data_IF_482471797582
#
_entry.id   IF_482471797582
#
_cell.length_a   1.000
_cell.length_b   1.000
_cell.length_c   1.000
_cell.angle_alpha   90.00
_cell.angle_beta   90.00
_cell.angle_gamma   90.00
#
_symmetry.space_group_name_H-M   'P 1'
#
loop_
_entity.id
_entity.type
_entity.pdbx_description
1 polymer ?
#
# COMPACT_ATOMS: atom_id res chain seq x y z
N UNK A 1 -46.73 69.22 7.96
CA UNK A 1 -46.05 70.64 8.02
C UNK A 1 -44.51 69.40 7.91
N UNK A 2 -44.38 69.44 5.83
CA UNK A 2 -43.62 70.46 4.98
C UNK A 2 -42.46 71.18 5.71
N UNK A 3 -41.39 70.91 5.00
CA UNK A 3 -40.21 71.91 4.49
C UNK A 3 -39.44 72.26 5.49
N UNK A 4 -38.19 72.61 5.38
CA UNK A 4 -37.01 72.79 3.98
C UNK A 4 -36.11 72.93 4.99
N UNK A 5 -35.14 73.21 3.38
CA UNK A 5 -33.36 73.28 4.12
C UNK A 5 -32.00 72.25 4.04
N UNK A 6 -32.13 71.71 2.51
CA UNK A 6 -31.07 72.06 1.26
C UNK A 6 -29.97 73.09 1.63
N UNK A 7 -29.07 72.59 1.28
CA UNK A 7 -28.11 72.78 0.48
C UNK A 7 -26.74 73.73 1.42
N UNK A 8 -25.63 73.49 0.57
CA UNK A 8 -24.14 74.25 0.78
C UNK A 8 -23.64 73.45 1.72
N UNK A 9 -21.89 72.88 1.55
CA UNK A 9 -21.00 73.98 1.02
C UNK A 9 -19.79 72.78 0.44
N UNK A 10 -19.46 72.92 -1.06
CA UNK A 10 -18.25 72.56 -1.60
C UNK A 10 -17.12 72.16 -1.25
N UNK A 11 -16.22 70.93 -1.57
CA UNK A 11 -15.26 70.85 -2.48
C UNK A 11 -13.74 71.84 -1.88
N UNK A 12 -12.60 71.08 -2.06
CA UNK A 12 -11.61 70.91 -1.95
C UNK A 12 -10.37 70.07 -1.41
N UNK A 13 -9.53 70.16 -1.84
CA UNK A 13 -8.20 69.76 -1.33
C UNK A 13 -8.05 67.62 -1.81
N UNK A 14 -7.40 67.66 -2.48
CA UNK A 14 -6.39 67.42 -3.28
C UNK A 14 -5.24 65.97 -3.48
N UNK A 15 -4.96 65.97 -4.51
CA UNK A 15 -4.52 64.47 -4.73
C UNK A 15 -2.88 64.64 -4.43
N UNK A 16 -2.58 64.02 -3.72
CA UNK A 16 -1.05 63.75 -3.84
C UNK A 16 -0.52 62.29 -4.41
N UNK A 17 -0.36 62.02 -5.26
CA UNK A 17 0.03 60.86 -5.75
C UNK A 17 1.62 60.48 -5.31
N UNK A 18 1.34 59.11 -4.48
CA UNK A 18 3.00 58.80 -4.67
C UNK A 18 2.73 57.06 -4.52
N UNK A 19 2.69 56.56 -5.78
CA UNK A 19 3.23 55.18 -6.13
C UNK A 19 4.19 54.59 -5.12
N UNK A 20 4.03 53.64 -4.53
CA UNK A 20 4.81 52.79 -3.77
C UNK A 20 4.33 51.69 -4.36
N UNK A 21 4.81 51.19 -5.11
CA UNK A 21 4.79 49.48 -5.66
C UNK A 21 5.86 48.59 -4.45
N UNK A 22 5.30 48.69 -2.83
CA UNK A 22 6.03 47.56 -2.30
C UNK A 22 4.73 46.23 -2.99
N UNK A 23 5.87 45.94 -3.87
CA UNK A 23 5.89 44.04 -3.44
C UNK A 23 5.60 43.33 -2.59
N UNK A 24 4.81 43.00 -1.87
CA UNK A 24 4.72 42.03 -0.92
C UNK A 24 5.89 40.94 -1.18
N UNK A 25 6.78 41.22 -1.15
CA UNK A 25 7.66 39.69 -1.06
C UNK A 25 6.74 38.86 -0.33
N UNK A 26 6.48 38.04 -0.74
CA UNK A 26 6.18 36.65 -0.69
C UNK A 26 7.28 36.32 0.01
N UNK A 27 7.43 35.80 1.53
CA UNK A 27 8.94 35.54 2.05
C UNK A 27 8.86 34.38 1.29
N UNK A 28 10.66 34.24 0.65
CA UNK A 28 10.95 33.27 0.12
C UNK A 28 11.19 32.33 1.59
N UNK A 29 9.91 31.28 1.96
CA UNK A 29 10.41 30.06 2.42
C UNK A 29 11.85 29.78 1.90
N UNK A 30 12.88 29.71 2.71
CA UNK A 30 14.22 28.69 1.99
C UNK A 30 13.16 27.17 2.05
N UNK A 31 12.87 26.96 0.85
CA UNK A 31 12.87 25.58 0.44
C UNK A 31 14.53 24.96 0.73
N UNK A 32 14.66 24.96 2.03
CA UNK A 32 15.58 24.02 2.19
C UNK A 32 15.11 22.87 1.68
N UNK A 33 15.95 22.52 0.15
CA UNK A 33 15.58 21.11 -0.15
C UNK A 33 16.19 20.14 0.90
N UNK A 34 15.38 19.72 1.71
CA UNK A 34 14.98 18.45 2.41
C UNK A 34 15.81 17.75 1.03
N UNK A 35 17.10 17.00 1.05
CA UNK A 35 17.38 16.27 0.49
C UNK A 35 16.50 14.79 0.86
N UNK A 36 15.91 14.84 0.67
CA UNK A 36 14.52 14.21 0.74
C UNK A 36 15.36 12.30 0.62
N UNK A 37 15.29 12.12 2.21
CA UNK A 37 16.16 10.50 2.74
C UNK A 37 15.12 9.94 2.11
N UNK A 38 14.36 9.71 1.47
CA UNK A 38 12.97 9.17 0.44
C UNK A 38 13.68 8.52 -1.19
N UNK A 39 15.35 8.01 -0.85
CA UNK A 39 15.51 7.29 -1.59
C UNK A 39 15.40 6.08 -0.92
N UNK A 40 14.32 5.21 -0.84
CA UNK A 40 14.19 3.46 -1.55
C UNK A 40 14.72 3.73 -2.89
N UNK A 41 16.09 3.41 -3.22
CA UNK A 41 16.10 3.59 -4.58
C UNK A 41 15.59 3.00 -5.35
N UNK A 42 14.91 3.46 -6.59
CA UNK A 42 14.64 2.06 -7.98
C UNK A 42 15.18 1.51 -7.81
N UNK A 43 16.39 1.43 -7.82
CA UNK A 43 17.73 0.36 -7.98
C UNK A 43 17.72 -0.89 -7.06
N UNK A 44 17.14 -0.82 -5.94
CA UNK A 44 16.71 -2.08 -4.78
C UNK A 44 15.78 -2.75 -5.27
N UNK A 45 14.80 -1.91 -5.73
CA UNK A 45 13.19 -2.47 -6.33
C UNK A 45 13.53 -3.22 -7.58
N UNK A 46 14.45 -2.45 -8.56
CA UNK A 46 15.09 -3.62 -9.80
C UNK A 46 15.22 -4.62 -9.72
N UNK A 47 16.44 -5.19 -8.50
CA UNK A 47 16.68 -6.28 -8.07
C UNK A 47 15.85 -6.70 -6.97
N UNK A 48 14.72 -6.82 -6.56
CA UNK A 48 14.10 -8.04 -6.30
C UNK A 48 13.48 -8.89 -7.30
N UNK A 49 13.95 -10.28 -7.17
CA UNK A 49 13.37 -11.26 -7.86
C UNK A 49 12.25 -11.96 -7.18
N UNK A 50 10.78 -12.30 -7.68
CA UNK A 50 9.94 -12.70 -7.29
C UNK A 50 9.72 -14.33 -7.83
N UNK A 51 9.87 -15.72 -7.74
CA UNK A 51 9.44 -16.78 -8.62
C UNK A 51 8.40 -17.67 -7.89
N UNK A 52 7.33 -17.76 -9.15
CA UNK A 52 6.48 -18.91 -8.50
C UNK A 52 6.98 -20.02 -9.26
N UNK A 53 7.08 -21.51 -8.48
CA UNK A 53 6.85 -22.95 -9.18
C UNK A 53 5.62 -23.49 -8.69
N UNK A 54 5.30 -24.39 -9.10
CA UNK A 54 3.94 -24.78 -8.93
C UNK A 54 4.99 -26.74 -8.71
N UNK A 55 5.11 -26.81 -6.81
CA UNK A 55 5.10 -28.67 -6.80
C UNK A 55 4.01 -29.44 -7.16
N UNK A 56 3.01 -29.06 -6.87
CA UNK A 56 2.15 -29.85 -6.82
C UNK A 56 0.90 -30.37 -7.43
N UNK A 57 0.02 -30.87 -8.54
CA UNK A 57 -1.16 -30.66 -8.30
C UNK A 57 -2.08 -31.75 -8.43
N UNK A 58 -3.16 -31.53 -7.29
CA UNK A 58 -3.58 -32.59 -6.97
C UNK A 58 -5.40 -32.15 -7.40
N UNK A 59 -6.29 -33.12 -7.55
CA UNK A 59 -8.21 -32.44 -7.69
C UNK A 59 -8.19 -32.10 -6.27
N UNK A 60 -7.81 -32.02 -4.75
CA UNK A 60 -8.32 -31.46 -4.17
C UNK A 60 -7.51 -30.06 -3.99
N UNK A 61 -6.17 -29.97 -4.04
CA UNK A 61 -5.26 -28.64 -3.83
C UNK A 61 -4.33 -28.37 -5.15
N UNK A 62 -3.81 -27.69 -4.63
CA UNK A 62 -2.52 -27.03 -5.08
C UNK A 62 -1.63 -26.68 -4.34
N UNK A 63 -0.13 -27.14 -4.76
CA UNK A 63 0.80 -26.64 -4.07
C UNK A 63 1.84 -25.79 -4.26
N UNK A 64 2.47 -24.58 -4.02
CA UNK A 64 3.22 -24.04 -4.83
C UNK A 64 4.29 -23.44 -3.82
N UNK A 65 5.86 -22.76 -4.63
CA UNK A 65 6.20 -22.62 -3.83
C UNK A 65 7.07 -21.14 -4.63
N UNK A 66 6.91 -20.24 -3.30
CA UNK A 66 7.14 -18.60 -3.80
C UNK A 66 8.58 -18.70 -3.43
N UNK A 67 9.01 -18.14 -4.42
CA UNK A 67 10.78 -17.68 -3.83
C UNK A 67 10.82 -16.10 -4.06
N UNK A 68 11.29 -15.45 -2.97
CA UNK A 68 11.68 -13.99 -3.06
C UNK A 68 13.36 -14.33 -2.66
N UNK A 69 14.07 -12.88 -3.54
CA UNK A 69 15.70 -12.95 -3.72
C UNK A 69 15.80 -11.51 -4.00
N UNK A 70 16.23 -10.91 -2.95
CA UNK A 70 16.71 -9.68 -2.48
C UNK A 70 17.93 -9.35 -2.95
N UNK A 71 18.19 -8.53 -4.44
CA UNK A 71 19.32 -8.51 -4.86
C UNK A 71 20.04 -7.58 -4.90
N UNK A 72 19.06 -6.31 -4.22
CA UNK A 72 19.57 -5.31 -3.69
C UNK A 72 20.79 -4.86 -2.68
N UNK A 73 21.14 -3.42 -1.96
CA UNK A 73 21.91 -3.47 -1.53
C UNK A 73 21.57 -3.35 -0.38
N UNK A 74 20.00 -3.07 0.49
CA UNK A 74 19.53 -2.38 1.11
C UNK A 74 18.80 -3.70 1.34
N UNK A 75 18.65 -3.98 3.42
CA UNK A 75 17.50 -4.74 3.86
C UNK A 75 16.09 -4.38 3.53
N UNK A 76 14.95 -4.94 2.96
CA UNK A 76 13.91 -4.94 2.91
C UNK A 76 12.68 -5.81 3.94
N UNK A 77 11.30 -4.97 4.27
CA UNK A 77 10.20 -5.96 4.93
C UNK A 77 9.84 -6.66 3.48
N UNK A 78 9.18 -7.79 3.45
CA UNK A 78 8.59 -8.50 3.11
C UNK A 78 7.25 -8.72 3.48
N UNK A 79 5.86 -8.88 2.97
CA UNK A 79 4.55 -9.52 3.57
C UNK A 79 4.46 -10.78 3.04
N UNK A 80 4.25 -11.66 4.43
CA UNK A 80 3.44 -12.92 4.15
C UNK A 80 3.06 -13.69 5.13
N UNK A 81 2.60 -14.64 5.19
CA UNK A 81 1.52 -15.17 6.07
C UNK A 81 0.47 -14.76 6.19
N UNK A 82 -0.18 -14.22 5.56
CA UNK A 82 -1.63 -13.31 5.46
C UNK A 82 -2.83 -13.99 6.40
N UNK A 83 -3.46 -13.29 7.15
CA UNK A 83 -5.10 -13.57 7.93
C UNK A 83 -5.51 -13.16 6.97
N UNK A 84 -6.81 -13.69 6.76
CA UNK A 84 -8.22 -13.74 5.62
C UNK A 84 -9.11 -12.60 6.59
N UNK A 85 -10.04 -12.16 6.26
CA UNK A 85 -11.20 -11.61 6.84
C UNK A 85 -11.91 -12.75 7.57
N UNK A 86 -12.16 -13.62 7.04
CA UNK A 86 -12.84 -15.15 8.62
C UNK A 86 -11.80 -15.08 9.35
N UNK A 87 -10.35 -14.55 9.51
CA UNK A 87 -9.35 -15.41 10.39
C UNK A 87 -8.63 -16.49 9.83
N UNK A 88 -8.96 -17.32 8.54
CA UNK A 88 -8.37 -18.07 7.99
C UNK A 88 -6.63 -17.88 7.55
N UNK A 89 -5.83 -18.29 7.78
CA UNK A 89 -4.52 -18.14 7.19
C UNK A 89 -4.36 -18.75 5.90
N UNK A 90 -3.57 -17.95 5.00
CA UNK A 90 -3.08 -18.17 3.60
C UNK A 90 -3.42 -17.43 2.55
N UNK A 91 -2.77 -17.09 1.88
CA UNK A 91 -2.57 -16.26 0.67
C UNK A 91 -4.28 -15.88 0.54
N UNK A 92 -3.91 -14.21 0.02
CA UNK A 92 -5.43 -13.83 -0.45
C UNK A 92 -5.38 -14.31 -2.33
N UNK A 93 -6.23 -14.52 -2.44
CA UNK A 93 -7.23 -15.37 -3.97
C UNK A 93 -8.11 -14.40 -4.31
N UNK A 94 -7.60 -13.98 -5.89
CA UNK A 94 -8.32 -13.36 -6.48
C UNK A 94 -8.18 -13.36 -7.85
N UNK A 95 -9.05 -13.47 -8.70
CA UNK A 95 -8.96 -13.02 -10.39
C UNK A 95 -8.22 -12.08 -10.88
N UNK A 96 -7.44 -12.22 -11.96
CA UNK A 96 -7.15 -11.09 -12.09
C UNK A 96 -8.17 -10.14 -13.09
N UNK A 97 -8.40 -8.98 -12.53
CA UNK A 97 -9.11 -7.92 -13.56
C UNK A 97 -9.46 -7.19 -14.73
N UNK A 98 -8.10 -7.92 -15.34
CA UNK A 98 -7.54 -7.73 -17.04
C UNK A 98 -7.72 -8.99 -17.40
N UNK A 99 -7.78 -10.24 -16.86
CA UNK A 99 -8.19 -11.24 -17.48
C UNK A 99 -8.45 -12.60 -16.73
N UNK A 100 -9.37 -12.95 -16.46
CA UNK A 100 -10.11 -13.42 -15.74
C UNK A 100 -10.39 -14.78 -15.60
N UNK A 101 -8.77 -15.64 -16.96
CA UNK A 101 -8.27 -17.32 -16.58
C UNK A 101 -7.12 -16.90 -16.25
N UNK A 102 -6.79 -15.30 -15.16
CA UNK A 102 -5.45 -15.62 -14.38
C UNK A 102 -5.43 -15.75 -13.11
N UNK A 103 -5.32 -16.73 -12.12
CA UNK A 103 -5.57 -16.65 -10.57
C UNK A 103 -4.08 -15.58 -10.06
N UNK A 104 -4.63 -14.77 -9.20
CA UNK A 104 -3.82 -13.82 -8.28
C UNK A 104 -3.56 -14.32 -7.14
N UNK A 105 -2.54 -14.72 -6.62
CA UNK A 105 -2.31 -15.61 -4.73
C UNK A 105 -1.15 -14.07 -4.75
N UNK A 106 -1.84 -13.52 -3.45
CA UNK A 106 -1.09 -12.84 -2.88
C UNK A 106 -0.66 -12.74 -1.64
N UNK A 107 0.86 -12.20 -0.64
CA UNK A 107 0.72 -11.29 0.31
C UNK A 107 1.05 -10.28 0.50
N UNK A 108 0.02 -8.67 0.98
CA UNK A 108 -0.01 -7.63 0.46
C UNK A 108 -1.11 -7.27 1.40
N UNK A 109 -0.61 -5.87 1.70
CA UNK A 109 -1.97 -4.84 2.64
C UNK A 109 -2.60 -4.27 1.20
N UNK A 110 -3.81 -3.78 2.20
CA UNK A 110 -5.31 -3.65 1.12
C UNK A 110 -6.11 -2.48 1.95
N UNK A 111 -6.64 -1.77 1.09
CA UNK A 111 -6.77 -0.03 2.40
C UNK A 111 -8.17 -0.76 2.49
N UNK A 112 -8.78 -0.94 4.18
CA UNK A 112 -10.44 -1.32 4.25
C UNK A 112 -11.22 -0.31 3.36
N UNK A 113 -12.44 -0.81 3.34
CA UNK A 113 -13.42 0.17 2.64
C UNK A 113 -13.61 1.17 3.58
N UNK A 114 -14.13 2.39 2.92
CA UNK A 114 -14.70 3.68 3.98
C UNK A 114 -15.69 3.46 4.63
N UNK A 115 -16.50 2.01 4.62
CA UNK A 115 -17.83 1.76 5.48
C UNK A 115 -18.06 0.35 6.45
N UNK A 116 -16.56 -0.36 6.58
CA UNK A 116 -16.08 -1.19 7.17
C UNK A 116 -15.35 -0.70 8.89
N UNK A 117 -16.62 0.03 9.50
CA UNK A 117 -15.82 0.29 10.81
C UNK A 117 -15.11 -0.86 11.85
N UNK A 118 -15.30 -1.65 12.07
CA UNK A 118 -15.36 -3.22 12.83
C UNK A 118 -14.72 -4.58 12.49
N UNK A 119 -14.91 -5.01 11.25
CA UNK A 119 -14.93 -6.35 10.90
C UNK A 119 -14.04 -6.93 9.77
N UNK A 120 -12.76 -6.60 9.28
CA UNK A 120 -11.64 -6.94 8.88
C UNK A 120 -10.23 -7.23 9.71
N UNK A 121 -10.34 -8.63 10.48
CA UNK A 121 -9.00 -9.10 10.77
C UNK A 121 -8.03 -9.10 9.48
N UNK A 122 -8.42 -8.86 8.64
CA UNK A 122 -6.93 -8.76 7.52
C UNK A 122 -5.96 -8.14 8.03
N UNK A 123 -4.68 -9.17 7.74
CA UNK A 123 -3.22 -8.55 8.05
C UNK A 123 -2.17 -9.62 7.50
N UNK A 124 -1.15 -8.90 7.31
CA UNK A 124 -0.03 -9.64 7.30
C UNK A 124 1.05 -9.97 8.03
N UNK A 125 1.84 -10.81 7.99
CA UNK A 125 3.51 -10.89 8.97
C UNK A 125 4.43 -10.26 7.78
N UNK A 126 4.99 -8.90 8.49
CA UNK A 126 6.10 -8.48 8.00
C UNK A 126 7.75 -9.57 8.49
N UNK A 127 8.45 -9.67 7.36
CA UNK A 127 9.84 -10.19 7.44
C UNK A 127 11.07 -10.01 7.09
N UNK A 128 11.72 -9.51 8.02
CA UNK A 128 12.88 -8.89 6.97
C UNK A 128 13.76 -9.73 6.10
N UNK A 129 13.85 -9.13 5.26
CA UNK A 129 15.32 -10.00 4.16
C UNK A 129 15.86 -9.06 3.93
N UNK A 130 17.82 -9.65 4.07
CA UNK A 130 19.28 -8.89 4.28
C UNK A 130 18.93 -8.65 2.76
N UNK A 131 20.18 -7.92 2.24
CA UNK A 131 20.62 -8.14 0.83
C UNK A 131 21.31 -9.05 0.36
N UNK A 132 21.13 -9.53 -0.86
CA UNK A 132 21.66 -10.85 -1.51
C UNK A 132 21.22 -12.13 -0.76
N UNK A 133 20.15 -12.32 0.01
CA UNK A 133 19.73 -13.38 0.55
C UNK A 133 17.81 -13.92 0.01
N UNK A 134 17.92 -15.04 -0.24
CA UNK A 134 16.71 -15.82 -0.41
C UNK A 134 15.61 -16.23 0.59
N UNK A 135 14.43 -16.13 0.23
CA UNK A 135 13.30 -16.61 1.41
C UNK A 135 12.63 -17.70 0.24
N UNK A 136 12.27 -18.65 1.11
CA UNK A 136 11.68 -19.24 0.07
C UNK A 136 10.38 -20.08 1.06
N UNK A 137 9.44 -19.99 0.58
CA UNK A 137 8.05 -20.42 1.01
C UNK A 137 6.75 -21.52 0.40
N UNK A 138 6.39 -22.25 1.43
CA UNK A 138 5.07 -22.92 0.71
C UNK A 138 4.17 -22.71 1.06
N UNK A 139 3.33 -22.38 -0.04
CA UNK A 139 2.17 -22.48 0.47
C UNK A 139 1.14 -23.55 -0.87
N UNK A 140 -0.29 -23.36 0.17
CA UNK A 140 -1.15 -24.56 -0.66
C UNK A 140 -2.75 -23.84 -0.39
N UNK A 141 -3.34 -23.90 -2.32
CA UNK A 141 -4.53 -23.24 -2.86
C UNK A 141 -4.99 -24.62 -2.42
N UNK A 142 -6.69 -25.00 -1.40
CA UNK A 142 -7.49 -25.94 -1.78
C UNK A 142 -8.65 -25.60 -2.04
N UNK A 143 -9.69 -27.06 -2.78
CA UNK A 143 -10.87 -26.35 -3.89
C UNK A 143 -11.88 -26.74 -2.76
N UNK A 144 -13.00 -26.25 -3.05
CA UNK A 144 -13.53 -25.42 -3.91
C UNK A 144 -12.60 -24.20 -3.64
N UNK A 145 -12.46 -23.36 -4.54
CA UNK A 145 -11.44 -21.80 -4.78
C UNK A 145 -12.13 -21.35 -4.37
N UNK A 146 -12.31 -20.49 -3.51
CA UNK A 146 -12.72 -18.83 -2.92
C UNK A 146 -12.00 -17.84 -3.00
N UNK A 147 -12.68 -17.07 -3.27
CA UNK A 147 -11.77 -15.45 -2.82
C UNK A 147 -11.22 -15.25 -2.07
N UNK A 148 -9.83 -14.82 -1.35
CA UNK A 148 -9.85 -14.94 0.02
C UNK A 148 -9.18 -13.35 0.25
N UNK A 149 -9.46 -12.38 -1.18
CA UNK A 149 -8.94 -10.99 -0.55
C UNK A 149 -9.77 -10.49 0.23
N UNK A 150 -9.33 -9.54 0.91
CA UNK A 150 -10.81 -8.34 1.36
C UNK A 150 -11.40 -8.29 0.05
N UNK A 151 -12.76 -8.74 -0.14
CA UNK A 151 -13.52 -7.58 -1.25
C UNK A 151 -14.38 -7.20 -0.05
N UNK A 152 -13.82 -5.81 -0.34
CA UNK A 152 -14.40 -4.33 0.29
C UNK A 152 -16.15 -3.86 -0.55
N UNK A 153 -16.84 -5.28 -0.52
CA UNK A 153 -18.11 -5.29 -1.06
C UNK A 153 -18.78 -5.08 -0.04
N UNK A 154 -20.65 -4.45 -0.51
CA UNK A 154 -21.89 -4.41 1.16
C UNK A 154 -22.17 -5.69 1.17
N UNK A 155 -21.87 -7.44 0.76
CA UNK A 155 -22.06 -8.50 1.07
C UNK A 155 -20.89 -8.95 1.03
N UNK A 156 -20.63 -9.73 2.48
CA UNK A 156 -19.55 -10.73 2.65
C UNK A 156 -19.33 -12.21 1.80
N UNK A 157 -20.04 -12.26 0.76
CA UNK A 157 -20.15 -13.24 0.18
C UNK A 157 -19.04 -13.59 -0.92
N UNK A 158 -18.03 -14.75 -0.27
CA UNK A 158 -17.18 -15.20 -0.94
C UNK A 158 -17.20 -15.53 -2.69
N UNK A 159 -17.19 -14.81 -3.73
CA UNK A 159 -17.29 -15.84 -4.79
C UNK A 159 -16.43 -16.90 -4.56
N UNK A 160 -17.23 -18.26 -5.47
CA UNK A 160 -16.75 -19.65 -5.64
C UNK A 160 -15.60 -18.88 -7.30
N UNK A 161 -14.79 -19.39 -7.06
CA UNK A 161 -14.01 -19.68 -8.91
C UNK A 161 -14.21 -20.71 -9.40
N UNK A 162 -14.66 -20.68 -10.34
CA UNK A 162 -14.28 -21.98 -11.60
C UNK A 162 -13.50 -22.17 -11.59
N UNK A 163 -12.73 -23.24 -10.56
CA UNK A 163 -11.21 -23.48 -11.41
C UNK A 163 -11.03 -24.30 -12.42
N UNK A 164 -12.09 -24.91 -13.20
CA UNK A 164 -12.00 -25.36 -14.77
C UNK A 164 -11.25 -24.04 -15.62
N UNK A 165 -11.88 -22.89 -15.78
CA UNK A 165 -11.65 -21.70 -16.46
C UNK A 165 -10.11 -21.25 -16.00
N UNK A 166 -9.80 -21.52 -15.26
CA UNK A 166 -7.94 -20.89 -14.71
C UNK A 166 -6.57 -21.67 -15.28
N UNK A 167 -6.51 -21.24 -16.55
CA UNK A 167 -5.26 -21.11 -17.20
C UNK A 167 -3.98 -20.91 -16.37
N UNK A 168 -3.55 -19.69 -15.78
CA UNK A 168 -2.49 -19.45 -15.14
C UNK A 168 -2.47 -19.03 -13.76
N UNK A 169 -1.23 -18.86 -13.09
CA UNK A 169 -1.36 -18.18 -11.46
C UNK A 169 -0.21 -17.46 -11.84
N UNK A 170 -0.30 -16.39 -10.97
CA UNK A 170 0.86 -15.31 -10.80
C UNK A 170 0.74 -15.27 -9.00
N UNK A 171 2.05 -14.76 -8.80
CA UNK A 171 2.01 -14.39 -7.24
C UNK A 171 2.49 -13.08 -6.92
N UNK A 172 2.08 -12.68 -5.84
CA UNK A 172 2.24 -11.24 -5.78
C UNK A 172 2.38 -10.70 -4.21
N UNK A 173 3.54 -10.33 -3.67
CA UNK A 173 3.77 -9.47 -2.57
C UNK A 173 3.86 -8.25 -2.58
N UNK A 174 3.57 -7.85 -1.19
CA UNK A 174 3.76 -6.19 -0.55
C UNK A 174 5.18 -6.38 -0.18
N UNK A 175 6.33 -5.23 -0.80
CA UNK A 175 7.27 -5.12 0.18
C UNK A 175 7.60 -3.49 0.82
N UNK A 176 8.41 -3.67 1.83
CA UNK A 176 8.25 -1.69 2.60
C UNK A 176 9.75 -2.04 2.62
N UNK A 177 10.34 -0.60 3.15
CA UNK A 177 11.53 -0.20 2.81
C UNK A 177 12.07 -0.98 4.35
N UNK A 178 13.37 -1.26 4.70
CA UNK A 178 13.84 -0.86 6.36
C UNK A 178 13.71 0.61 6.52
N UNK A 179 12.87 1.05 7.07
CA UNK A 179 13.06 2.42 7.84
C UNK A 179 12.50 2.42 9.43
N UNK A 180 13.13 2.88 10.27
CA UNK A 180 13.39 2.91 11.55
C UNK A 180 11.94 3.16 12.04
N UNK A 181 10.98 3.68 11.24
CA UNK A 181 9.59 3.87 11.64
C UNK A 181 8.82 2.54 11.25
N UNK A 182 9.17 2.01 10.25
CA UNK A 182 8.31 0.34 10.11
C UNK A 182 9.10 -0.89 11.57
N UNK A 183 10.52 -0.77 11.84
CA UNK A 183 10.51 -1.16 12.77
C UNK A 183 9.89 -0.89 13.97
N UNK A 184 10.20 0.17 14.60
CA UNK A 184 9.36 0.57 15.83
C UNK A 184 7.73 0.29 15.90
N UNK A 185 7.23 -0.05 14.70
CA UNK A 185 5.52 -0.13 14.88
C UNK A 185 5.84 -1.79 15.16
N UNK A 186 6.79 -2.35 14.48
CA UNK A 186 7.04 -3.75 14.76
C UNK A 186 7.33 -4.43 16.18
N UNK A 187 7.90 -3.34 16.67
CA UNK A 187 8.54 -3.70 18.42
C UNK A 187 8.02 -3.01 19.17
N UNK A 188 6.43 -2.42 18.91
CA UNK A 188 6.09 -2.08 19.84
C UNK A 188 4.73 -2.16 19.88
N UNK A 189 4.05 -3.44 19.33
CA UNK A 189 2.57 -4.15 18.65
C UNK A 189 2.68 -5.23 19.39
N UNK A 190 0.93 -5.37 20.26
CA UNK A 190 0.83 -6.68 20.76
C UNK A 190 0.60 -8.09 19.96
N UNK A 191 0.73 -7.58 18.79
CA UNK A 191 0.48 -8.62 17.72
C UNK A 191 1.70 -8.90 17.02
N UNK A 192 2.72 -8.47 17.56
CA UNK A 192 4.17 -8.63 16.70
C UNK A 192 4.01 -8.29 15.89
N UNK A 193 4.71 -9.03 15.09
CA UNK A 193 5.22 -8.65 13.38
C UNK A 193 3.73 -8.65 11.99
N UNK A 194 2.65 -8.78 12.89
CA UNK A 194 1.27 -8.62 12.19
C UNK A 194 1.37 -7.06 11.96
N UNK A 195 0.93 -6.73 10.44
CA UNK A 195 0.49 -5.25 10.09
C UNK A 195 -0.70 -5.64 9.67
N UNK A 196 -1.98 -4.31 9.24
CA UNK A 196 -2.98 -4.33 9.03
C UNK A 196 -3.05 -3.34 7.72
N UNK A 197 -1.66 -2.11 8.10
CA UNK A 197 -1.84 -1.27 7.11
C UNK A 197 -2.18 0.02 7.43
N UNK A 198 -2.70 0.15 8.35
CA UNK A 198 -3.33 1.44 8.78
C UNK A 198 -2.62 2.22 9.91
N UNK A 199 -1.24 1.17 10.37
CA UNK A 199 -0.40 2.05 11.38
C UNK A 199 0.51 3.08 10.66
N UNK A 200 0.39 4.25 11.65
CA UNK A 200 0.79 5.63 10.95
C UNK A 200 2.04 5.69 11.30
N UNK A 201 3.40 5.91 10.53
CA UNK A 201 4.78 5.96 11.18
C UNK A 201 5.16 7.11 11.96
N UNK A 202 5.62 7.25 13.38
CA UNK A 202 6.13 7.92 13.81
C UNK A 202 7.13 8.54 13.68
N UNK A 203 8.26 7.69 12.99
CA UNK A 203 9.56 8.62 13.34
C UNK A 203 10.45 7.79 12.04
N UNK A 204 11.67 8.39 11.49
CA UNK A 204 12.28 7.84 10.68
C UNK A 204 11.77 9.10 9.25
N UNK A 205 11.74 8.33 7.65
CA UNK A 205 11.94 9.56 6.39
C UNK A 205 10.78 9.18 6.19
N UNK A 206 10.16 8.58 6.61
CA UNK A 206 8.23 8.23 6.05
C UNK A 206 7.33 8.55 7.37
N UNK A 207 7.79 9.48 8.50
CA UNK A 207 6.80 10.01 9.28
C UNK A 207 5.83 10.70 8.72
N UNK A 208 4.57 10.75 9.46
CA UNK A 208 3.33 10.88 8.70
C UNK A 208 2.52 9.82 7.94
N UNK A 209 3.03 8.92 6.97
CA UNK A 209 2.49 7.68 6.16
C UNK A 209 2.13 7.24 7.01
N UNK A 210 0.95 5.84 6.01
CA UNK A 210 0.64 4.86 6.77
C UNK A 210 1.56 3.31 6.46
N UNK A 211 1.95 2.59 6.45
CA UNK A 211 2.33 1.41 6.04
C UNK A 211 1.90 1.06 5.10
N UNK A 212 0.43 0.99 4.28
CA UNK A 212 0.05 0.39 3.06
C UNK A 212 0.60 1.84 2.22
N UNK A 213 1.06 2.78 2.39
CA UNK A 213 1.38 3.74 1.78
C UNK A 213 2.41 3.61 1.36
N UNK A 214 3.42 3.13 1.63
CA UNK A 214 4.97 2.63 1.74
C UNK A 214 5.03 1.38 0.52
N UNK A 215 3.74 0.36 0.50
CA UNK A 215 3.81 -0.88 -0.15
C UNK A 215 4.30 -0.57 -1.41
N UNK A 216 5.60 -1.17 -2.21
CA UNK A 216 5.56 -1.93 -3.62
C UNK A 216 5.31 -2.95 -3.40
N UNK A 217 4.05 -3.37 -5.02
CA UNK A 217 3.97 -4.60 -5.11
C UNK A 217 4.81 -5.36 -5.66
N UNK A 218 5.74 -6.36 -5.94
CA UNK A 218 6.01 -6.69 -7.03
C UNK A 218 5.58 -8.35 -7.55
N UNK A 219 5.00 -8.77 -8.62
CA UNK A 219 4.40 -9.72 -8.46
C UNK A 219 5.26 -10.57 -9.87
N UNK A 220 5.45 -11.74 -9.95
CA UNK A 220 5.62 -12.82 -10.92
C UNK A 220 5.03 -12.85 -12.41
N UNK A 221 5.61 -12.85 -13.45
CA UNK A 221 5.36 -13.33 -14.23
C UNK A 221 4.29 -14.27 -14.29
N UNK A 222 3.23 -14.28 -15.18
CA UNK A 222 1.77 -15.22 -15.31
C UNK A 222 2.00 -17.06 -15.51
N UNK A 223 2.61 -18.12 -14.61
CA UNK A 223 2.85 -19.27 -15.25
C UNK A 223 1.57 -20.17 -15.71
N UNK A 224 2.03 -21.19 -16.76
CA UNK A 224 0.39 -21.66 -16.76
C UNK A 224 0.66 -22.81 -15.88
N UNK A 225 -0.97 -23.28 -15.66
CA UNK A 225 -0.93 -24.37 -14.84
C UNK A 225 -1.52 -25.67 -15.79
#
# INVERSE_FOLDING_TARGET
MMEKNAMLIRVVSMIVSLLLFAGVDYGQSHIGVLKSSTSFRMEDMNSIELKLRLLRAQPDKWEFELTLHNGGKHPLFFMTDPIRSDRSSGPYISLDANDISTLDVSARLYLPPIYSLYVNDARVKLKRIEPNTTHSEIFTIGFPLKETIPPYGETPERHIIDHTKIKFIKASIGILPDDEGVRDILEHKPAGSFVYGLEKIMKGSFKGKHLIDLQTIISTPSIKL
#
